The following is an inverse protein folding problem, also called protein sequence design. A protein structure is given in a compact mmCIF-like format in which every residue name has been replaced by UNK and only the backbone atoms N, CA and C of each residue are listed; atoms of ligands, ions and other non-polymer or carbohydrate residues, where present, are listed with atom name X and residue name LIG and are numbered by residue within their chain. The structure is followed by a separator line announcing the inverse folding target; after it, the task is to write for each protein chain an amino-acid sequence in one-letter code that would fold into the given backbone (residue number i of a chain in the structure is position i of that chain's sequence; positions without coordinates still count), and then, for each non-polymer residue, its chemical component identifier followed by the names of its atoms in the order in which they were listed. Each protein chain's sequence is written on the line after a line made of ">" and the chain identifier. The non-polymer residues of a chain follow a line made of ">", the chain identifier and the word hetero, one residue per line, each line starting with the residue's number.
data_IF_877645406755
#
_entry.id   IF_877645406755
#
_cell.length_a   1.000
_cell.length_b   1.000
_cell.length_c   1.000
_cell.angle_alpha   90.00
_cell.angle_beta   90.00
_cell.angle_gamma   90.00
#
_symmetry.space_group_name_H-M   'P 1'
#
loop_
_entity.id
_entity.type
_entity.pdbx_description
1 polymer ?
#
# COMPACT_ATOMS: atom_id res chain seq x y z
N UNK A 1 12.33 -10.39 -10.08
CA UNK A 1 13.15 -9.19 -10.43
C UNK A 1 14.41 -9.23 -9.12
N UNK A 2 14.09 -9.31 -8.17
CA UNK A 2 15.88 -8.82 -7.10
C UNK A 2 16.42 -10.71 -7.33
N UNK A 3 16.18 -11.37 -7.45
CA UNK A 3 16.39 -12.86 -7.71
C UNK A 3 17.34 -12.90 -8.60
N UNK A 4 16.42 -12.42 -9.96
CA UNK A 4 17.04 -12.61 -11.52
C UNK A 4 18.31 -11.31 -11.42
N UNK A 5 18.30 -10.59 -10.52
CA UNK A 5 19.36 -9.37 -10.61
C UNK A 5 20.65 -9.67 -9.60
N UNK A 6 20.37 -10.97 -9.01
CA UNK A 6 21.30 -11.53 -8.28
C UNK A 6 21.62 -10.81 -6.90
N UNK A 7 20.29 -10.70 -6.41
CA UNK A 7 19.96 -10.21 -4.87
C UNK A 7 19.35 -11.32 -4.03
N UNK A 8 20.08 -11.75 -3.10
CA UNK A 8 19.64 -13.26 -2.40
C UNK A 8 18.47 -12.10 -1.66
N UNK A 9 17.14 -12.56 -1.56
CA UNK A 9 15.77 -12.32 -1.12
C UNK A 9 15.30 -13.85 -0.52
N UNK A 10 15.37 -13.91 0.77
CA UNK A 10 14.03 -14.67 1.41
C UNK A 10 12.88 -14.74 0.52
N UNK A 11 12.96 -15.87 0.23
CA UNK A 11 11.90 -16.89 -0.91
C UNK A 11 9.95 -16.47 -0.37
N UNK A 12 10.49 -15.81 0.95
CA UNK A 12 8.87 -15.89 1.69
C UNK A 12 8.33 -14.38 1.85
N UNK A 13 8.67 -13.35 0.96
CA UNK A 13 8.09 -11.93 1.12
C UNK A 13 6.89 -12.06 0.66
N UNK A 14 6.56 -12.53 -0.42
CA UNK A 14 4.90 -12.68 -1.19
C UNK A 14 4.13 -13.51 -0.10
N UNK A 15 4.74 -14.50 0.02
CA UNK A 15 3.95 -15.09 0.81
C UNK A 15 3.50 -14.89 2.38
N UNK A 16 4.12 -14.12 2.66
CA UNK A 16 4.38 -13.17 4.03
C UNK A 16 3.32 -12.19 4.16
N UNK A 17 3.30 -12.00 3.18
CA UNK A 17 1.90 -10.45 2.56
C UNK A 17 0.97 -10.95 2.49
N UNK A 18 0.53 -11.79 1.88
CA UNK A 18 -0.36 -12.65 1.59
C UNK A 18 -1.42 -13.28 3.02
N UNK A 19 -0.21 -13.52 4.08
CA UNK A 19 -0.23 -14.39 5.30
C UNK A 19 -1.27 -13.28 6.30
N UNK A 20 -0.31 -12.19 5.79
CA UNK A 20 -1.18 -10.83 6.60
C UNK A 20 -2.31 -10.25 6.02
N UNK A 21 -2.38 -10.21 4.84
CA UNK A 21 -4.16 -9.64 4.32
C UNK A 21 -4.71 -10.55 4.70
N UNK A 22 -4.74 -12.05 4.53
CA UNK A 22 -5.60 -13.41 5.21
C UNK A 22 -6.06 -12.58 6.81
N UNK A 23 -4.92 -12.70 7.37
CA UNK A 23 -5.00 -12.22 9.03
C UNK A 23 -6.00 -11.48 9.67
N UNK A 24 -5.49 -9.97 8.47
CA UNK A 24 -6.13 -9.13 8.22
C UNK A 24 -7.83 -9.20 8.08
N UNK A 25 -8.21 -10.09 7.11
CA UNK A 25 -9.44 -9.79 6.65
C UNK A 25 -10.49 -10.98 7.42
N UNK A 26 -9.67 -11.77 8.06
CA UNK A 26 -10.39 -13.11 9.25
C UNK A 26 -10.41 -12.09 10.29
N UNK A 27 -9.64 -11.40 10.82
CA UNK A 27 -9.77 -10.30 12.00
C UNK A 27 -10.73 -9.30 11.61
N UNK A 28 -11.12 -8.81 10.87
CA UNK A 28 -12.45 -7.78 10.65
C UNK A 28 -13.48 -7.90 9.28
N UNK A 29 -13.53 -8.89 9.05
CA UNK A 29 -14.13 -9.18 8.06
C UNK A 29 -14.89 -8.13 7.29
N UNK A 30 -13.86 -7.28 6.50
CA UNK A 30 -14.12 -6.34 5.60
C UNK A 30 -15.10 -6.84 4.38
N UNK A 31 -16.52 -5.91 4.00
CA UNK A 31 -16.64 -6.28 2.60
C UNK A 31 -16.63 -6.20 1.46
N UNK A 32 -14.80 -5.11 1.47
CA UNK A 32 -14.30 -5.13 0.74
C UNK A 32 -12.48 -4.75 0.50
N UNK A 33 -11.71 -5.51 0.48
CA UNK A 33 -10.55 -5.02 -0.15
C UNK A 33 -10.20 -3.80 -1.11
N UNK A 34 -9.31 -2.85 -0.83
CA UNK A 34 -8.76 -1.99 -1.64
C UNK A 34 -7.24 -1.91 -1.70
N UNK A 35 -6.66 -2.56 -2.72
CA UNK A 35 -5.38 -2.26 -2.99
C UNK A 35 -4.67 -1.21 -3.72
N UNK A 36 -3.86 0.00 -3.71
CA UNK A 36 -3.79 1.10 -3.81
C UNK A 36 -2.67 1.33 -4.98
N UNK A 37 -2.58 0.16 -5.52
CA UNK A 37 -1.43 0.00 -6.52
C UNK A 37 0.09 -0.25 -6.00
N UNK A 38 0.70 -0.50 -7.31
CA UNK A 38 2.29 -1.24 -6.86
C UNK A 38 2.31 -2.36 -6.72
N UNK A 39 0.99 -3.25 -6.75
CA UNK A 39 0.59 -4.46 -6.40
C UNK A 39 1.95 -5.80 -6.71
N UNK A 40 2.19 -5.22 -8.10
CA UNK A 40 3.39 -5.78 -8.90
C UNK A 40 4.78 -4.50 -9.20
N UNK A 41 5.43 -5.48 -8.75
CA UNK A 41 6.94 -4.97 -7.96
C UNK A 41 7.31 -4.14 -9.72
N UNK A 42 7.03 -5.18 -10.93
CA UNK A 42 6.90 -4.66 -12.17
C UNK A 42 6.01 -5.27 -13.14
N UNK A 43 5.96 -5.30 -14.15
CA UNK A 43 5.59 -6.17 -15.36
C UNK A 43 6.37 -7.32 -15.82
N UNK A 44 7.06 -6.89 -15.80
CA UNK A 44 7.89 -8.45 -16.19
C UNK A 44 8.71 -8.83 -14.96
N UNK A 45 8.06 -9.00 -13.82
CA UNK A 45 8.11 -9.62 -12.25
C UNK A 45 7.25 -10.39 -12.52
N UNK A 46 6.01 -10.35 -13.22
CA UNK A 46 4.64 -11.07 -12.91
C UNK A 46 4.96 -12.80 -13.65
N UNK A 47 4.86 -13.57 -12.42
CA UNK A 47 4.83 -15.00 -12.99
C UNK A 47 3.68 -15.42 -13.00
N UNK A 48 3.23 -16.48 -13.87
CA UNK A 48 1.93 -16.94 -13.80
C UNK A 48 1.03 -18.08 -12.90
N UNK A 49 2.24 -17.82 -11.39
CA UNK A 49 1.90 -18.14 -10.57
C UNK A 49 1.35 -17.26 -9.47
N UNK A 50 2.30 -16.42 -9.66
CA UNK A 50 1.90 -14.90 -8.57
C UNK A 50 0.49 -14.33 -9.11
N UNK A 51 0.35 -14.40 -10.64
CA UNK A 51 -1.24 -13.80 -11.26
C UNK A 51 -1.90 -14.32 -10.80
N UNK A 52 -1.94 -16.21 -10.69
CA UNK A 52 -2.96 -16.90 -10.56
C UNK A 52 -2.86 -16.52 -8.68
N UNK A 53 -2.15 -16.35 -7.96
CA UNK A 53 -2.19 -16.29 -6.67
C UNK A 53 -3.35 -14.72 -6.08
N UNK A 54 -3.10 -13.64 -7.26
CA UNK A 54 -3.71 -12.83 -6.80
C UNK A 54 -5.18 -12.79 -7.52
N UNK A 55 -5.16 -13.52 -8.57
CA UNK A 55 -6.48 -13.70 -8.88
C UNK A 55 -7.58 -14.42 -8.29
N UNK A 56 -7.34 -15.26 -7.59
CA UNK A 56 -7.25 -16.24 -6.60
C UNK A 56 -8.29 -15.27 -5.04
N UNK A 57 -7.75 -14.16 -4.98
CA UNK A 57 -7.94 -13.53 -3.58
C UNK A 57 -9.05 -13.37 -3.29
N UNK A 58 -10.29 -13.07 -4.38
CA UNK A 58 -11.59 -12.40 -3.81
C UNK A 58 -12.36 -13.88 -3.19
N UNK A 59 -11.75 -15.24 -3.64
CA UNK A 59 -12.62 -16.60 -3.30
C UNK A 59 -11.79 -17.04 -1.86
N UNK A 60 -10.53 -16.91 -1.64
CA UNK A 60 -9.47 -16.93 -1.21
C UNK A 60 -10.18 -16.39 0.32
N UNK A 61 -10.59 -15.12 0.38
CA UNK A 61 -10.34 -14.02 1.28
C UNK A 61 -12.17 -14.07 1.66
N UNK A 62 -12.99 -14.86 0.67
CA UNK A 62 -14.49 -14.30 0.54
C UNK A 62 -14.62 -12.85 0.98
N UNK A 63 -14.10 -12.19 0.00
CA UNK A 63 -14.07 -10.46 -0.11
C UNK A 63 -14.10 -9.62 -1.20
N UNK A 64 -14.55 -9.31 -1.62
CA UNK A 64 -15.15 -8.24 -2.73
C UNK A 64 -13.14 -7.85 -3.05
N UNK A 65 -12.02 -8.21 -3.68
CA UNK A 65 -11.34 -7.05 -3.82
C UNK A 65 -11.08 -5.80 -4.97
N UNK A 66 -10.39 -5.30 -5.03
CA UNK A 66 -10.60 -3.98 -6.10
C UNK A 66 -9.14 -3.33 -5.86
N UNK A 67 -8.12 -2.98 -6.94
CA UNK A 67 -7.33 -2.77 -7.31
C UNK A 67 -7.56 -1.37 -8.31
N UNK A 68 -6.72 -0.09 -7.20
CA UNK A 68 -6.95 1.21 -8.13
C UNK A 68 -5.21 0.96 -8.68
N UNK A 69 -5.20 1.45 -10.22
CA UNK A 69 -3.51 0.84 -10.43
C UNK A 69 -2.64 1.59 -10.31
N UNK A 70 -1.63 1.21 -9.78
CA UNK A 70 -0.44 1.72 -9.56
C UNK A 70 0.37 1.76 -10.87
N UNK A 71 1.29 2.72 -11.16
CA UNK A 71 2.70 3.09 -12.11
C UNK A 71 3.28 1.60 -12.83
N UNK A 72 3.40 0.84 -11.74
CA UNK A 72 3.63 -0.85 -11.74
C UNK A 72 2.85 -1.67 -12.77
N UNK A 73 1.82 -1.69 -12.11
CA UNK A 73 0.22 -2.27 -12.85
C UNK A 73 0.35 -2.47 -13.91
N UNK A 74 0.66 -1.30 -14.48
CA UNK A 74 0.35 -0.49 -15.93
C UNK A 74 0.04 -2.16 -17.06
N UNK A 75 -0.61 -2.30 -17.67
CA UNK A 75 -0.76 -3.21 -18.82
C UNK A 75 -1.33 -4.97 -18.00
N UNK A 76 -1.05 -4.68 -16.47
CA UNK A 76 -1.81 -5.94 -16.25
C UNK A 76 -3.06 -6.41 -16.46
N UNK A 77 -3.20 -7.72 -17.20
CA UNK A 77 -5.03 -8.12 -17.03
C UNK A 77 -4.85 -8.96 -16.10
N UNK A 78 -6.13 -8.98 -15.28
CA UNK A 78 -5.93 -9.52 -13.88
C UNK A 78 -7.56 -9.81 -13.42
N UNK A 79 -7.74 -11.15 -13.76
CA UNK A 79 -8.88 -11.39 -13.43
C UNK A 79 -9.57 -11.83 -12.13
N UNK A 80 -11.13 -11.59 -12.22
CA UNK A 80 -11.34 -11.43 -11.11
C UNK A 80 -11.67 -10.39 -9.68
N UNK A 81 -10.47 -9.55 -10.12
CA UNK A 81 -10.36 -8.30 -9.28
C UNK A 81 -10.69 -7.08 -10.35
N UNK A 82 -11.71 -6.18 -9.47
CA UNK A 82 -12.40 -4.53 -10.48
C UNK A 82 -11.37 -3.95 -10.43
N UNK A 83 -10.58 -3.14 -11.57
CA UNK A 83 -9.60 -2.32 -11.49
C UNK A 83 -10.41 -0.72 -12.07
N UNK A 84 -9.27 0.14 -11.19
CA UNK A 84 -10.05 1.35 -11.76
C UNK A 84 -8.71 2.24 -11.94
N UNK A 85 -8.36 3.73 -12.42
CA UNK A 85 -7.29 4.16 -12.78
C UNK A 85 -7.72 5.35 -11.21
N UNK A 86 -8.87 5.19 -10.91
CA UNK A 86 -9.44 6.24 -9.58
C UNK A 86 -10.56 5.69 -9.30
N UNK A 87 -10.29 5.40 -7.84
CA UNK A 87 -11.29 5.14 -7.18
C UNK A 87 -12.54 5.93 -6.26
N UNK A 88 -13.77 6.19 -6.37
CA UNK A 88 -14.58 7.52 -5.63
C UNK A 88 -15.69 6.87 -4.98
N UNK A 89 -15.71 7.20 -3.66
CA UNK A 89 -16.74 6.43 -2.54
C UNK A 89 -17.23 7.97 -1.77
N UNK A 90 -18.46 8.34 -2.11
CA UNK A 90 -19.12 9.63 -1.42
C UNK A 90 -17.83 10.41 -1.34
N UNK A 91 -17.29 11.17 0.14
CA UNK A 91 -16.27 11.88 0.12
C UNK A 91 -15.19 11.64 0.49
N UNK A 92 -14.98 10.13 -0.15
CA UNK A 92 -13.64 9.58 -0.21
C UNK A 92 -13.25 9.11 -1.82
N UNK A 93 -12.05 9.79 -1.85
CA UNK A 93 -11.40 9.31 -3.40
C UNK A 93 -9.84 8.42 -3.24
N UNK A 94 -10.15 7.12 -3.40
CA UNK A 94 -9.07 6.48 -3.71
C UNK A 94 -7.90 6.29 -4.82
N UNK A 95 -6.58 6.75 -4.96
CA UNK A 95 -6.56 6.83 -6.24
C UNK A 95 -4.21 6.08 -5.40
N UNK A 96 -3.61 5.86 -6.70
CA UNK A 96 -2.27 5.46 -6.32
C UNK A 96 -1.29 6.79 -6.12
N UNK A 97 -1.67 7.69 -6.82
CA UNK A 97 -0.79 8.92 -6.49
C UNK A 97 -1.38 10.09 -5.83
N UNK A 98 -0.95 10.78 -5.32
CA UNK A 98 -1.55 12.00 -4.57
C UNK A 98 -2.43 12.73 -5.44
N UNK A 99 -3.33 12.90 -5.05
CA UNK A 99 -4.18 14.24 -6.55
C UNK A 99 -3.86 15.53 -5.95
N UNK A 100 -4.26 16.62 -6.67
CA UNK A 100 -4.72 17.99 -6.32
C UNK A 100 -6.04 18.19 -6.77
N UNK A 101 -6.88 18.08 -5.20
CA UNK A 101 -8.21 18.39 -5.52
C UNK A 101 -8.73 19.83 -6.22
N UNK A 102 -10.19 19.96 -6.41
CA UNK A 102 -10.40 21.38 -6.87
C UNK A 102 -10.79 22.05 -5.61
N UNK A 103 -11.57 21.03 -4.62
CA UNK A 103 -12.14 21.54 -3.64
C UNK A 103 -11.64 20.45 -2.61
N UNK A 104 -11.61 20.60 -0.82
CA UNK A 104 -10.97 20.46 0.30
C UNK A 104 -12.25 19.30 0.80
N UNK A 105 -13.30 19.33 -0.06
CA UNK A 105 -14.61 18.84 0.60
C UNK A 105 -14.11 17.28 0.27
N UNK A 106 -13.26 16.75 0.12
CA UNK A 106 -13.08 15.44 -0.27
C UNK A 106 -11.30 14.81 0.19
N UNK A 107 -12.07 13.98 0.86
CA UNK A 107 -10.18 13.28 1.21
C UNK A 107 -9.63 12.17 0.25
N UNK A 108 -8.41 12.26 -0.36
CA UNK A 108 -7.85 11.51 -1.02
C UNK A 108 -7.17 10.47 -0.06
N UNK A 109 -7.23 9.30 -0.31
CA UNK A 109 -6.61 8.59 0.52
C UNK A 109 -5.50 7.51 -0.82
N UNK A 110 -4.13 7.68 -0.51
CA UNK A 110 -3.32 7.42 -1.55
C UNK A 110 -2.22 6.33 -1.25
N UNK A 111 -1.34 6.12 -1.82
CA UNK A 111 -0.32 4.80 -1.51
C UNK A 111 1.04 5.57 -2.26
N UNK A 112 1.91 5.02 -2.94
CA UNK A 112 3.27 5.60 -4.29
C UNK A 112 4.14 6.51 -2.97
N UNK A 113 3.82 7.43 -2.20
CA UNK A 113 4.87 8.00 -1.37
C UNK A 113 5.61 6.94 -0.60
N UNK A 114 4.84 6.52 0.38
CA UNK A 114 5.44 5.42 0.83
C UNK A 114 5.90 5.82 2.34
N UNK A 115 5.20 6.80 2.78
CA UNK A 115 5.82 7.40 4.13
C UNK A 115 6.65 7.11 5.12
N UNK A 116 8.05 7.60 5.54
CA UNK A 116 8.61 7.22 6.94
C UNK A 116 9.29 8.31 7.41
N UNK A 117 9.59 8.00 8.91
CA UNK A 117 10.35 9.24 9.48
C UNK A 117 11.68 8.27 9.98
N UNK A 118 12.21 9.31 10.71
CA UNK A 118 13.59 9.01 11.51
C UNK A 118 13.30 9.44 13.05
N UNK A 119 13.10 8.53 13.82
CA UNK A 119 13.44 8.95 15.24
C UNK A 119 14.84 8.54 15.84
N UNK A 120 15.50 9.85 16.57
CA UNK A 120 16.68 9.63 16.58
C UNK A 120 17.21 9.80 18.16
N UNK A 121 17.57 8.96 18.50
CA UNK A 121 18.51 9.19 20.17
C UNK A 121 19.95 8.85 20.63
N UNK A 122 20.81 9.49 20.86
CA UNK A 122 22.18 9.63 21.12
C UNK A 122 23.24 8.72 20.40
N UNK A 123 23.05 8.91 18.79
CA UNK A 123 23.55 8.87 17.77
C UNK A 123 22.75 7.56 17.33
N UNK A 124 21.86 6.84 17.48
CA UNK A 124 20.93 5.97 16.98
C UNK A 124 19.85 6.26 16.20
N UNK A 125 19.48 6.25 14.90
CA UNK A 125 18.63 6.39 13.89
C UNK A 125 17.75 4.95 13.55
N UNK A 126 16.26 5.26 14.30
CA UNK A 126 15.62 4.24 13.99
C UNK A 126 14.93 4.51 12.95
N UNK A 127 14.21 3.93 11.82
CA UNK A 127 13.59 4.14 10.88
C UNK A 127 11.95 3.92 10.84
N UNK A 128 11.25 4.44 10.78
CA UNK A 128 9.32 4.19 10.90
C UNK A 128 8.70 4.20 9.67
N UNK A 129 7.51 3.35 9.47
CA UNK A 129 6.53 3.56 8.47
C UNK A 129 5.82 4.38 9.01
N UNK A 130 4.98 5.14 8.58
CA UNK A 130 4.15 6.24 8.99
C UNK A 130 3.13 6.62 8.05
N UNK A 131 1.54 6.60 8.24
CA UNK A 131 0.54 7.24 8.07
C UNK A 131 1.20 9.13 8.23
N UNK A 132 0.57 9.62 6.74
CA UNK A 132 1.75 11.16 6.63
C UNK A 132 -0.32 11.78 6.03
N UNK A 133 -0.51 13.24 6.55
CA UNK A 133 -1.34 13.81 5.89
C UNK A 133 -1.11 15.49 5.72
N UNK A 134 -1.09 15.61 4.13
CA UNK A 134 -1.21 16.61 3.99
C UNK A 134 -2.33 17.52 3.65
N UNK A 135 -2.77 18.20 4.62
CA UNK A 135 -3.47 18.66 5.51
C UNK A 135 -3.97 19.93 4.36
N UNK A 136 -2.96 20.74 3.66
CA UNK A 136 -3.39 21.67 2.59
C UNK A 136 -3.92 20.93 1.19
N UNK A 137 -3.73 19.69 0.69
CA UNK A 137 -3.91 19.19 -0.20
C UNK A 137 -5.40 18.27 -0.03
N UNK A 138 -5.11 17.76 1.10
CA UNK A 138 -6.52 16.78 1.54
C UNK A 138 -6.32 15.18 1.48
N UNK A 139 -4.61 15.12 1.33
CA UNK A 139 -4.49 13.92 0.68
C UNK A 139 -3.49 12.72 2.05
N UNK A 140 -4.51 12.00 2.32
CA UNK A 140 -3.66 10.79 3.60
C UNK A 140 -3.13 9.51 2.83
N UNK A 141 -1.48 9.83 3.00
CA UNK A 141 -0.98 9.01 2.28
C UNK A 141 -0.47 7.18 3.30
N UNK A 142 -0.70 6.59 2.68
CA UNK A 142 -0.48 5.10 3.43
C UNK A 142 0.92 4.47 3.50
N UNK A 143 1.68 4.28 4.33
CA UNK A 143 2.51 3.35 4.36
C UNK A 143 2.77 1.81 3.62
N UNK A 144 4.19 1.76 2.88
CA UNK A 144 4.03 0.51 2.13
C UNK A 144 3.66 -0.55 2.66
N UNK A 145 2.97 -1.46 2.66
CA UNK A 145 2.29 -2.55 2.98
C UNK A 145 3.43 -4.01 2.55
N UNK A 146 4.23 -3.91 1.50
CA UNK A 146 5.32 -4.97 1.13
C UNK A 146 6.63 -4.68 2.10
N UNK A 147 6.87 -5.93 2.67
CA UNK A 147 8.26 -5.39 3.74
C UNK A 147 9.65 -5.16 2.93
N UNK A 148 9.56 -5.60 1.57
CA UNK A 148 10.67 -5.33 0.93
C UNK A 148 10.89 -3.88 -0.10
N UNK A 149 9.52 -3.23 0.60
CA UNK A 149 9.52 -1.69 -0.44
C UNK A 149 9.94 -0.30 0.56
N UNK A 150 10.95 0.19 0.11
CA UNK A 150 11.48 1.49 0.55
C UNK A 150 10.11 2.40 1.02
N UNK A 151 11.03 3.76 1.24
CA UNK A 151 9.77 4.88 1.45
C UNK A 151 11.00 5.65 1.69
N UNK A 152 9.60 7.30 1.52
CA UNK A 152 10.40 8.46 1.89
C UNK A 152 10.62 9.17 2.86
N UNK A 153 11.25 10.01 2.78
CA UNK A 153 10.96 10.64 4.03
C UNK A 153 10.07 11.93 4.26
N UNK A 154 9.32 11.43 5.08
CA UNK A 154 8.20 12.28 5.36
C UNK A 154 8.22 14.05 5.51
N UNK A 155 7.17 14.71 4.82
CA UNK A 155 7.84 16.18 5.18
C UNK A 155 7.54 16.58 6.58
N UNK A 156 8.43 17.57 7.23
CA UNK A 156 7.97 17.97 8.15
C UNK A 156 6.55 18.93 8.44
N UNK A 157 6.33 19.61 7.41
CA UNK A 157 4.39 20.04 7.62
C UNK A 157 3.47 19.11 7.29
N UNK A 158 3.94 17.95 7.12
CA UNK A 158 2.65 16.82 7.52
C UNK A 158 2.24 16.47 8.83
N UNK A 159 0.98 16.11 9.20
CA UNK A 159 0.35 15.20 10.60
C UNK A 159 1.24 13.60 10.21
N UNK A 160 1.55 13.47 11.01
CA UNK A 160 2.25 11.60 11.17
C UNK A 160 1.79 11.03 12.18
N UNK A 161 1.53 10.05 11.50
CA UNK A 161 1.65 8.97 12.79
C UNK A 161 2.55 7.50 12.52
N UNK A 162 2.88 7.33 13.51
CA UNK A 162 3.99 6.16 13.01
C UNK A 162 3.60 4.87 13.55
N UNK A 163 3.73 4.09 12.70
CA UNK A 163 3.52 2.55 13.44
C UNK A 163 4.60 2.21 14.12
N UNK A 164 4.45 1.69 15.73
CA UNK A 164 5.98 1.28 16.60
C UNK A 164 5.65 -0.61 16.57
N UNK A 165 4.10 -1.03 16.07
CA UNK A 165 4.04 -2.38 15.71
C UNK A 165 2.73 -2.35 15.11
N UNK A 166 2.00 -3.66 15.20
CA UNK A 166 0.55 -4.38 14.75
C UNK A 166 0.12 -3.88 15.12
N UNK A 167 -0.40 -3.34 16.40
CA UNK A 167 -1.46 -2.82 17.16
C UNK A 167 -1.54 -1.50 17.75
N UNK A 168 -0.05 -1.12 17.55
CA UNK A 168 0.07 0.47 18.08
C UNK A 168 0.70 1.52 17.17
N UNK A 169 -0.07 2.77 17.43
CA UNK A 169 0.33 4.02 16.10
C UNK A 169 0.48 5.20 16.81
N UNK A 170 1.34 5.98 17.30
CA UNK A 170 1.78 7.04 17.66
C UNK A 170 1.32 8.62 16.82
N UNK A 171 0.90 9.25 17.31
CA UNK A 171 1.06 10.81 16.42
C UNK A 171 2.27 11.55 17.43
N UNK A 172 2.92 12.04 16.32
CA UNK A 172 4.58 12.63 15.94
C UNK A 172 4.18 14.25 15.40
#
# INVERSE_FOLDING_TARGET
>A
YFQQNGIPLTNNSDENNFARIKKIVKKYSPEKLIILGDLFHSKYSISKSLQRKVEGLPELLKTNVELVLGNHDIGCNIKNIKIFDIRKNKNIIFSHEPLTLADNKRLNICGHYHPKLYLKNNGDKLSLRCFAMDTKKNNLYLPAFGDLTGGYLCKKSFKKWAIISEEEIIEI
#
